data_IF_813069486513
#
_entry.id   IF_813069486513
#
_cell.length_a   1.000
_cell.length_b   1.000
_cell.length_c   1.000
_cell.angle_alpha   90.00
_cell.angle_beta   90.00
_cell.angle_gamma   90.00
#
_symmetry.space_group_name_H-M   'P 1'
#
loop_
_entity.id
_entity.type
_entity.pdbx_description
1 polymer ?
#
# COMPACT_ATOMS: atom_id res chain seq x y z
N UNK A 1 10.18 -12.70 -17.25
CA UNK A 1 10.51 -11.27 -16.09
C UNK A 1 10.57 -12.75 -15.21
N UNK A 2 11.44 -12.82 -13.55
CA UNK A 2 11.24 -13.39 -12.88
C UNK A 2 10.61 -12.33 -11.53
N UNK A 3 9.49 -12.89 -11.38
CA UNK A 3 8.30 -13.01 -10.33
C UNK A 3 9.03 -13.65 -8.95
N UNK A 4 8.54 -12.45 -7.89
CA UNK A 4 8.68 -13.61 -6.65
C UNK A 4 8.13 -14.66 -6.05
N UNK A 5 6.98 -14.50 -7.01
CA UNK A 5 5.60 -15.48 -7.13
C UNK A 5 6.05 -17.02 -7.31
N UNK A 6 7.42 -17.15 -8.06
CA UNK A 6 7.80 -18.27 -8.38
C UNK A 6 9.26 -18.98 -6.92
N UNK A 7 9.21 -18.14 -6.50
CA UNK A 7 10.53 -17.95 -5.37
C UNK A 7 9.66 -18.00 -3.86
N UNK A 8 8.34 -17.68 -3.73
CA UNK A 8 7.86 -18.06 -2.65
C UNK A 8 7.21 -19.61 -2.45
N UNK A 9 7.57 -20.17 -1.11
CA UNK A 9 7.68 -21.60 -1.03
C UNK A 9 5.74 -21.66 -0.61
N UNK A 10 5.52 -20.69 -0.35
CA UNK A 10 4.06 -20.84 0.24
C UNK A 10 3.17 -19.29 0.20
N UNK A 11 2.63 -19.63 -1.15
CA UNK A 11 1.65 -18.09 -0.96
C UNK A 11 0.60 -17.80 -0.21
N UNK A 12 0.32 -18.46 0.65
CA UNK A 12 -0.70 -18.59 2.32
C UNK A 12 0.09 -17.73 2.96
N UNK A 13 1.25 -17.53 2.83
CA UNK A 13 2.00 -16.38 3.60
C UNK A 13 1.67 -15.03 3.27
N UNK A 14 1.13 -14.82 2.37
CA UNK A 14 0.52 -13.56 1.60
C UNK A 14 -0.73 -12.90 2.16
N UNK A 15 -1.36 -14.56 2.46
CA UNK A 15 -3.06 -14.02 3.19
C UNK A 15 -3.26 -13.23 4.59
N UNK A 16 -1.55 -13.43 5.41
CA UNK A 16 -1.65 -12.85 6.80
C UNK A 16 -0.46 -12.07 6.42
N UNK A 17 -0.88 -10.60 7.35
CA UNK A 17 0.13 -9.42 7.53
C UNK A 17 1.28 -10.11 8.30
N UNK A 18 1.35 -10.76 9.14
CA UNK A 18 2.32 -11.82 9.54
C UNK A 18 3.68 -12.37 8.54
N UNK A 19 2.76 -13.09 7.56
CA UNK A 19 3.19 -13.60 6.91
C UNK A 19 3.83 -13.12 5.99
N UNK A 20 3.11 -11.83 5.19
CA UNK A 20 3.52 -11.11 3.90
C UNK A 20 4.77 -10.04 4.58
N UNK A 21 4.73 -10.13 5.69
CA UNK A 21 5.72 -9.22 6.32
C UNK A 21 7.39 -10.01 6.64
N UNK A 22 6.99 -11.42 6.99
CA UNK A 22 7.81 -12.23 7.07
C UNK A 22 8.53 -12.81 5.91
N UNK A 23 8.00 -12.85 4.53
CA UNK A 23 8.64 -12.50 3.33
C UNK A 23 8.93 -10.92 2.86
N UNK A 24 8.50 -10.12 3.99
CA UNK A 24 9.02 -8.78 2.81
C UNK A 24 7.90 -8.12 1.86
N UNK A 25 7.30 -8.91 1.32
CA UNK A 25 5.86 -8.86 0.35
C UNK A 25 4.77 -8.41 0.59
N UNK A 26 3.90 -7.74 -0.28
CA UNK A 26 2.84 -6.48 0.15
C UNK A 26 1.27 -7.70 0.68
N UNK A 27 0.61 -7.61 1.49
CA UNK A 27 -0.41 -8.39 1.57
C UNK A 27 -1.31 -8.03 0.99
N UNK A 28 -1.19 -8.18 -0.41
CA UNK A 28 -2.00 -8.02 -1.72
C UNK A 28 -2.14 -9.35 -2.29
N UNK A 29 -3.22 -9.17 -3.58
CA UNK A 29 -3.77 -10.75 -4.82
C UNK A 29 -2.50 -10.64 -5.54
N UNK A 30 -2.10 -11.74 -5.84
CA UNK A 30 -0.86 -12.43 -6.26
C UNK A 30 -0.82 -11.24 -7.83
N UNK A 31 -2.06 -11.23 -8.77
CA UNK A 31 -2.14 -10.64 -9.97
C UNK A 31 -1.60 -8.94 -9.29
N UNK A 32 -1.79 -8.73 -8.22
CA UNK A 32 -1.46 -7.30 -7.86
C UNK A 32 0.15 -7.02 -7.87
N UNK A 33 0.40 -8.05 -7.64
CA UNK A 33 2.01 -8.21 -7.20
C UNK A 33 2.11 -8.23 -8.08
N UNK A 34 2.24 -8.67 -9.01
CA UNK A 34 2.88 -9.61 -10.69
C UNK A 34 3.08 -8.03 -11.17
N UNK A 35 1.59 -6.77 -11.36
CA UNK A 35 1.90 -5.54 -11.84
C UNK A 35 2.78 -4.82 -11.17
N UNK A 36 2.64 -5.08 -9.61
CA UNK A 36 3.18 -3.83 -9.20
C UNK A 36 5.05 -4.20 -9.82
N UNK A 37 5.25 -4.73 -9.93
CA UNK A 37 6.65 -5.54 -10.11
C UNK A 37 7.04 -5.46 -11.03
N UNK A 38 6.24 -4.77 -12.25
CA UNK A 38 6.26 -4.29 -13.52
C UNK A 38 6.29 -2.58 -13.39
N UNK A 39 6.09 -2.16 -12.37
CA UNK A 39 5.89 -0.61 -12.37
C UNK A 39 6.80 0.12 -11.69
N UNK A 40 7.14 -0.84 -10.67
CA UNK A 40 7.72 0.01 -9.59
C UNK A 40 9.36 0.46 -10.09
N UNK A 41 10.00 1.19 -9.70
CA UNK A 41 11.07 1.64 -10.08
C UNK A 41 12.48 2.58 -8.83
N UNK A 42 13.65 2.63 -9.14
CA UNK A 42 14.24 3.48 -7.89
C UNK A 42 13.99 5.07 -8.12
N UNK A 43 12.94 5.85 -9.14
CA UNK A 43 12.74 6.95 -9.01
C UNK A 43 11.44 7.43 -8.16
N UNK A 44 10.59 6.11 -8.08
CA UNK A 44 8.95 6.33 -7.43
C UNK A 44 9.32 6.76 -6.38
N UNK A 45 8.64 7.54 -5.62
CA UNK A 45 8.05 7.54 -4.39
C UNK A 45 6.88 7.16 -4.03
N UNK A 46 6.46 6.65 -2.75
CA UNK A 46 5.39 5.77 -2.60
C UNK A 46 4.99 6.25 -1.36
N UNK A 47 3.93 6.56 -0.76
CA UNK A 47 2.74 7.16 0.20
C UNK A 47 2.53 5.57 0.51
N UNK A 48 2.60 5.00 1.62
CA UNK A 48 1.33 3.56 2.35
C UNK A 48 0.93 4.37 3.58
N UNK A 49 -0.85 3.77 3.39
CA UNK A 49 -1.54 4.16 4.44
C UNK A 49 -1.75 2.30 5.08
N UNK A 50 -1.42 2.07 6.25
CA UNK A 50 -0.96 0.59 7.06
C UNK A 50 0.55 0.15 6.37
N UNK A 51 1.52 0.20 7.09
CA UNK A 51 2.86 -0.24 7.30
C UNK A 51 3.03 -2.18 7.14
N UNK A 52 3.84 -2.74 7.02
CA UNK A 52 3.71 -3.85 6.58
C UNK A 52 5.08 -4.66 5.61
N UNK A 53 4.70 -6.31 5.34
CA UNK A 53 5.37 -6.48 4.27
C UNK A 53 5.86 -6.17 2.97
N UNK A 54 4.57 -4.49 2.42
CA UNK A 54 4.71 -3.82 1.50
C UNK A 54 5.74 -2.79 1.60
N UNK A 55 6.11 -2.03 3.41
CA UNK A 55 6.63 -0.91 3.33
C UNK A 55 8.27 -1.87 2.95
N UNK A 56 8.68 -2.98 3.13
CA UNK A 56 9.75 -3.51 2.60
C UNK A 56 9.74 -3.69 1.10
N UNK A 57 9.00 -4.28 0.40
CA UNK A 57 8.74 -4.23 -1.27
C UNK A 57 9.25 -2.56 -1.47
N UNK A 58 8.46 -1.91 -1.19
CA UNK A 58 8.31 -0.25 -1.90
C UNK A 58 9.76 0.07 -1.14
N UNK A 59 10.59 -0.70 0.28
CA UNK A 59 12.20 0.07 0.06
C UNK A 59 13.38 -0.70 -0.79
N UNK A 60 12.98 -1.51 -0.97
CA UNK A 60 13.80 -2.45 -2.18
C UNK A 60 13.61 -2.08 -3.42
N UNK A 61 12.45 -1.65 -3.69
CA UNK A 61 12.21 -1.37 -5.18
C UNK A 61 12.07 0.38 -5.60
N UNK A 62 11.71 0.99 -4.81
CA UNK A 62 11.37 2.33 -4.83
C UNK A 62 12.31 3.53 -4.29
N UNK A 63 12.51 4.63 -4.70
CA UNK A 63 13.65 5.99 -4.46
C UNK A 63 13.07 6.22 -2.70
N UNK A 64 12.11 6.42 -2.29
CA UNK A 64 11.58 6.54 -0.76
C UNK A 64 10.19 5.98 -0.51
N UNK A 65 10.16 5.25 0.56
CA UNK A 65 8.48 5.05 1.06
C UNK A 65 8.84 6.00 2.39
N UNK A 66 7.44 6.21 2.54
CA UNK A 66 6.54 7.34 3.65
C UNK A 66 5.18 6.16 4.28
N UNK A 67 5.52 6.10 5.53
CA UNK A 67 4.02 5.09 5.57
C UNK A 67 3.56 5.34 7.06
N UNK A 68 1.99 5.42 7.61
CA UNK A 68 1.37 5.82 8.29
C UNK A 68 0.81 4.54 9.17
N UNK A 69 1.05 4.02 10.15
CA UNK A 69 0.54 3.46 10.63
C UNK A 69 -0.17 3.44 12.49
N UNK A 70 -1.26 2.89 12.90
CA UNK A 70 -1.70 3.13 13.74
C UNK A 70 -1.39 2.10 14.60
N UNK A 71 -1.27 0.60 14.79
CA UNK A 71 -0.81 -0.55 15.63
C UNK A 71 0.41 0.01 15.99
N UNK A 72 0.57 -0.19 17.68
CA UNK A 72 1.97 0.21 17.80
C UNK A 72 2.69 -1.18 18.18
N UNK A 73 2.21 -2.08 17.83
CA UNK A 73 2.98 -3.72 17.93
C UNK A 73 3.87 -3.71 16.61
N UNK A 74 2.69 -3.64 15.35
CA UNK A 74 3.06 -3.57 13.76
C UNK A 74 4.15 -2.32 13.87
N UNK A 75 4.59 -1.13 13.90
CA UNK A 75 5.24 -0.32 14.06
C UNK A 75 6.31 -0.62 14.44
N UNK A 76 6.35 -1.22 15.78
CA UNK A 76 8.28 -1.81 16.15
C UNK A 76 8.48 -2.79 15.20
N UNK A 77 7.51 -3.78 15.19
CA UNK A 77 8.23 -4.43 13.87
C UNK A 77 8.29 -4.12 12.71
N UNK A 78 8.20 -3.06 12.22
CA UNK A 78 8.65 -2.78 10.87
C UNK A 78 10.21 -1.81 11.04
N UNK A 79 9.68 -1.17 12.26
CA UNK A 79 11.05 0.21 12.60
C UNK A 79 12.18 -0.82 12.84
N UNK A 80 11.59 -2.40 13.37
CA UNK A 80 13.16 -2.85 13.40
C UNK A 80 13.40 -3.47 12.17
N UNK A 81 12.60 -4.33 11.67
CA UNK A 81 12.76 -4.56 10.20
C UNK A 81 13.57 -3.43 9.09
N UNK A 82 13.19 -2.18 9.49
CA UNK A 82 13.34 -0.90 8.66
C UNK A 82 14.99 -0.08 8.98
N UNK A 83 15.00 -0.76 10.16
CA UNK A 83 16.38 0.42 11.38
C UNK A 83 17.63 0.68 9.95
N UNK A 84 17.91 -0.04 9.11
CA UNK A 84 18.99 0.27 8.52
C UNK A 84 18.23 0.90 6.92
N UNK A 85 17.45 0.57 6.51
CA UNK A 85 17.05 1.30 5.46
C UNK A 85 16.48 2.72 5.63
N UNK A 86 17.15 3.89 4.70
CA UNK A 86 17.83 5.27 4.99
C UNK A 86 16.45 5.70 3.90
N UNK A 87 15.80 4.75 3.32
CA UNK A 87 14.42 5.50 2.33
C UNK A 87 13.80 5.08 3.03
N UNK A 88 13.30 5.13 4.09
CA UNK A 88 12.13 4.59 4.56
C UNK A 88 11.64 5.44 6.04
N UNK A 89 10.67 6.13 5.64
CA UNK A 89 9.83 6.97 7.19
C UNK A 89 8.46 6.38 7.37
N UNK A 90 8.81 5.85 8.60
CA UNK A 90 7.38 5.72 9.37
C UNK A 90 6.95 6.23 10.19
N UNK A 91 5.44 6.33 10.26
CA UNK A 91 4.91 7.75 11.86
C UNK A 91 3.97 6.82 12.14
N UNK A 92 4.22 6.41 13.49
CA UNK A 92 3.14 5.75 14.29
C UNK A 92 2.36 7.04 14.71
N UNK A 93 1.15 6.94 14.40
CA UNK A 93 -0.06 7.91 15.30
C UNK A 93 -1.43 7.28 15.03
N UNK A 94 -2.17 8.03 15.56
CA UNK A 94 -3.36 7.55 15.26
C UNK A 94 -4.35 8.38 14.21
N UNK A 95 -6.11 7.76 14.05
CA UNK A 95 -6.67 8.48 12.80
C UNK A 95 -6.29 9.66 12.96
N UNK A 96 -5.99 10.91 14.07
CA UNK A 96 -6.56 12.10 13.82
C UNK A 96 -5.18 12.59 13.13
N UNK A 97 -3.99 12.17 13.58
CA UNK A 97 -2.06 12.49 13.19
C UNK A 97 -2.90 11.98 11.92
N UNK A 98 -2.91 10.79 11.69
CA UNK A 98 -2.81 10.04 10.01
C UNK A 98 -3.65 11.47 8.92
N UNK A 99 -4.66 12.16 9.49
CA UNK A 99 -5.55 12.88 9.11
C UNK A 99 -4.60 14.07 8.89
N UNK A 100 -3.97 14.24 9.82
CA UNK A 100 -2.78 15.94 10.10
C UNK A 100 -1.76 15.47 9.27
N UNK A 101 -1.36 14.90 8.87
CA UNK A 101 0.05 14.45 8.33
C UNK A 101 -0.31 14.46 6.69
N UNK A 102 -1.49 13.80 6.22
CA UNK A 102 -1.90 13.54 4.89
C UNK A 102 -2.48 14.81 4.63
N UNK A 103 -2.42 15.92 5.43
CA UNK A 103 -2.75 17.44 4.90
C UNK A 103 -1.63 18.12 4.44
N UNK A 104 -0.76 18.02 5.33
CA UNK A 104 0.67 18.57 5.13
C UNK A 104 1.59 17.79 3.88
N UNK A 105 1.53 16.70 3.83
CA UNK A 105 1.67 16.33 2.46
C UNK A 105 1.91 16.94 1.10
N UNK A 106 2.42 16.80 0.68
CA UNK A 106 2.80 17.47 -0.76
C UNK A 106 1.28 17.15 -1.67
N UNK A 107 0.89 17.81 -2.28
CA UNK A 107 -0.10 17.23 -3.36
C UNK A 107 0.87 17.17 -4.38
N UNK A 108 0.73 16.10 -5.54
CA UNK A 108 1.30 15.29 -6.60
C UNK A 108 2.18 15.14 -6.23
N UNK A 109 2.99 14.51 -4.79
CA UNK A 109 3.98 14.34 -3.97
C UNK A 109 4.60 12.78 -4.18
N UNK A 110 3.33 11.99 -4.65
CA UNK A 110 4.16 10.39 -4.78
C UNK A 110 3.59 9.61 -6.62
N UNK A 111 4.35 9.14 -6.37
CA UNK A 111 3.87 8.39 -7.93
C UNK A 111 3.48 6.59 -7.56
N UNK A 112 3.42 6.36 -6.29
CA UNK A 112 2.13 4.95 -6.22
C UNK A 112 1.76 5.83 -4.40
N UNK A 113 0.68 5.36 -4.33
CA UNK A 113 -0.09 5.15 -2.56
C UNK A 113 -0.85 3.91 -2.35
N UNK A 114 -0.50 3.46 -1.92
CA UNK A 114 -1.12 2.18 -1.01
C UNK A 114 -2.44 2.37 -0.31
N UNK A 115 -3.51 1.99 -0.46
CA UNK A 115 -4.68 2.27 0.60
C UNK A 115 -4.66 0.82 1.92
N UNK A 116 -3.88 0.23 2.60
CA UNK A 116 -3.98 -0.99 3.31
C UNK A 116 -4.50 -0.48 4.39
N UNK A 117 -4.42 0.65 5.35
CA UNK A 117 -4.67 0.77 7.25
C UNK A 117 -5.91 0.30 7.65
N UNK A 118 -5.48 -0.21 8.87
CA UNK A 118 -6.93 -0.34 9.25
C UNK A 118 -8.08 -0.11 9.40
N UNK A 119 -9.14 -0.71 8.71
CA UNK A 119 -10.47 -0.32 8.33
C UNK A 119 -11.26 0.65 9.04
N UNK A 120 -11.34 0.29 10.70
CA UNK A 120 -12.17 0.85 11.35
C UNK A 120 -11.99 1.99 12.04
N UNK A 121 -10.41 1.69 12.51
CA UNK A 121 -9.23 2.90 13.19
C UNK A 121 -9.03 3.88 12.54
N UNK A 122 -9.03 3.37 11.05
CA UNK A 122 -8.52 4.45 10.66
C UNK A 122 -9.32 5.45 9.40
N UNK A 123 -11.03 4.81 9.06
CA UNK A 123 -11.77 5.32 8.23
C UNK A 123 -11.16 4.69 7.17
N UNK A 124 -10.95 4.01 6.42
CA UNK A 124 -9.98 3.90 5.41
C UNK A 124 -10.49 4.72 3.90
N UNK A 125 -11.54 4.67 4.02
CA UNK A 125 -12.45 5.47 2.67
C UNK A 125 -12.09 6.72 2.62
N UNK A 126 -12.41 7.25 4.10
CA UNK A 126 -11.87 8.92 4.40
C UNK A 126 -10.57 9.00 3.81
N UNK A 127 -9.80 8.43 4.42
CA UNK A 127 -8.23 8.82 4.33
C UNK A 127 -8.00 8.55 2.33
N UNK A 128 -8.24 7.57 2.30
CA UNK A 128 -8.27 7.05 0.74
C UNK A 128 -8.51 8.37 -0.31
N UNK A 129 -9.95 9.15 -0.18
CA UNK A 129 -10.40 10.50 -0.65
C UNK A 129 -9.26 11.17 -0.83
N UNK A 130 -8.56 11.65 0.60
CA UNK A 130 -8.12 12.81 0.89
C UNK A 130 -6.32 12.54 0.25
N UNK A 131 -6.02 11.28 -0.09
CA UNK A 131 -4.57 10.60 -0.53
C UNK A 131 -4.70 10.73 -2.68
N UNK A 132 -6.28 11.11 -2.36
CA UNK A 132 -6.68 11.43 -4.01
C UNK A 132 -5.03 12.56 -4.64
N UNK A 133 -5.41 13.98 -3.81
CA UNK A 133 -4.98 14.59 -4.37
C UNK A 133 -3.24 15.41 -4.34
N UNK A 134 -2.95 13.82 -3.65
CA UNK A 134 -1.55 13.35 -3.35
C UNK A 134 -0.15 12.50 -4.26
N UNK A 135 -1.08 11.84 -5.23
CA UNK A 135 -0.55 10.98 -6.22
C UNK A 135 -0.53 12.14 -7.65
N UNK A 136 0.41 12.06 -7.96
CA UNK A 136 1.04 12.57 -8.97
C UNK A 136 0.09 12.42 -10.32
N UNK A 137 0.45 13.11 -11.59
CA UNK A 137 0.09 12.86 -13.13
C UNK A 137 0.85 11.67 -13.59
N UNK A 138 0.08 10.65 -13.95
CA UNK A 138 0.71 9.28 -14.59
C UNK A 138 0.92 8.66 -13.45
N UNK A 139 0.46 8.75 -11.60
CA UNK A 139 0.54 7.69 -10.75
C UNK A 139 -0.02 6.64 -10.72
N UNK A 140 0.22 5.73 -9.41
CA UNK A 140 -0.62 4.68 -9.15
C UNK A 140 -1.38 4.65 -7.99
N UNK A 141 -2.81 4.37 -7.60
CA UNK A 141 -3.09 4.20 -6.15
C UNK A 141 -3.87 2.70 -6.21
N UNK A 142 -3.00 2.03 -5.22
CA UNK A 142 -3.31 0.48 -4.97
C UNK A 142 -4.71 0.78 -3.62
N UNK A 143 -5.45 0.35 -3.81
CA UNK A 143 -6.59 -0.21 -2.74
C UNK A 143 -6.58 -1.64 -2.34
N UNK A 144 -6.12 -2.22 -1.31
CA UNK A 144 -6.31 -3.14 -1.02
C UNK A 144 -8.18 -3.76 -0.51
N UNK A 145 -8.21 -4.93 -0.38
CA UNK A 145 -9.82 -5.35 -0.47
C UNK A 145 -10.67 -4.39 -0.44
N UNK A 146 -10.91 -3.63 -1.60
CA UNK A 146 -11.88 -3.08 -2.10
C UNK A 146 -13.06 -3.59 -2.25
N UNK A 147 -13.89 -4.34 -2.06
CA UNK A 147 -15.04 -4.54 -2.32
C UNK A 147 -15.49 -4.60 -0.19
N UNK A 148 -14.46 -4.27 0.60
CA UNK A 148 -15.18 -4.43 2.25
C UNK A 148 -15.22 -2.87 3.07
N UNK A 149 -15.49 -2.55 3.81
CA UNK A 149 -14.92 -1.73 4.82
C UNK A 149 -15.74 0.08 3.58
N UNK A 150 -16.67 -0.52 3.20
CA UNK A 150 -16.98 0.57 2.18
C UNK A 150 -16.31 1.41 1.06
N UNK A 151 -15.31 0.37 0.65
CA UNK A 151 -14.82 0.89 -0.27
C UNK A 151 -15.06 0.99 -1.98
N UNK A 152 -16.12 -0.27 -1.65
CA UNK A 152 -17.20 -0.36 -2.58
C UNK A 152 -17.69 1.49 -3.07
N UNK A 153 -17.59 2.24 -2.54
CA UNK A 153 -18.61 3.54 -2.80
C UNK A 153 -17.38 4.89 -3.06
N UNK A 154 -15.95 4.21 -3.24
CA UNK A 154 -15.02 4.83 -3.82
C UNK A 154 -15.05 5.67 -5.21
N UNK A 155 -14.51 6.31 -5.28
CA UNK A 155 -14.71 6.76 -6.91
C UNK A 155 -13.47 6.00 -7.48
N UNK A 156 -14.25 5.03 -8.29
CA UNK A 156 -13.43 3.95 -9.78
C UNK A 156 -13.40 5.15 -11.06
N UNK A 157 -14.15 5.70 -11.42
CA UNK A 157 -14.48 5.90 -12.49
C UNK A 157 -14.43 6.71 -13.49
N UNK A 158 -13.24 7.53 -12.95
CA UNK A 158 -12.29 8.05 -13.66
C UNK A 158 -10.90 8.10 -14.45
N UNK A 159 -10.59 6.43 -13.95
CA UNK A 159 -9.33 6.10 -14.16
C UNK A 159 -9.53 4.67 -14.59
N UNK A 160 -8.07 4.15 -14.88
CA UNK A 160 -7.95 3.31 -15.67
C UNK A 160 -7.46 2.07 -14.42
N UNK A 161 -8.59 1.45 -14.46
CA UNK A 161 -8.68 0.52 -13.33
C UNK A 161 -8.40 -1.53 -13.39
N UNK A 162 -7.50 -1.57 -12.93
CA UNK A 162 -6.67 -2.99 -13.05
C UNK A 162 -7.83 -3.82 -11.69
N UNK A 163 -8.17 -4.83 -12.03
CA UNK A 163 -8.77 -5.18 -10.55
C UNK A 163 -8.63 -6.92 -10.90
N UNK A 164 -8.17 -6.99 -9.49
CA UNK A 164 -7.54 -8.94 -9.01
C UNK A 164 -8.53 -9.51 -8.28
N UNK A 165 -8.95 -10.37 -7.93
CA UNK A 165 -9.86 -10.58 -7.46
C UNK A 165 -9.59 -12.20 -7.16
N UNK A 166 -9.03 -12.66 -5.89
CA UNK A 166 -8.59 -14.13 -5.32
C UNK A 166 -9.44 -14.17 -3.88
N UNK A 167 -9.93 -15.39 -3.89
CA UNK A 167 -11.08 -15.78 -2.60
C UNK A 167 -10.42 -15.84 -1.91
N UNK A 168 -9.00 -16.43 -1.71
CA UNK A 168 -8.47 -16.87 -0.48
C UNK A 168 -7.71 -15.33 0.12
N UNK A 169 -7.68 -14.19 -0.30
CA UNK A 169 -7.35 -13.05 0.23
C UNK A 169 -8.68 -12.51 0.72
N UNK A 170 -8.82 -12.17 1.93
CA UNK A 170 -9.77 -12.60 3.07
C UNK A 170 -10.16 -10.77 2.89
N UNK A 171 -11.15 -10.61 1.48
CA UNK A 171 -11.94 -9.39 1.74
C UNK A 171 -12.33 -8.51 0.65
N UNK A 172 -11.96 -9.23 -0.76
CA UNK A 172 -12.41 -9.03 -2.09
C UNK A 172 -11.27 -7.88 -2.72
N UNK A 173 -9.68 -8.99 -3.49
CA UNK A 173 -9.40 -8.29 -4.40
C UNK A 173 -8.00 -6.98 -4.12
N UNK A 174 -7.92 -6.76 -4.69
CA UNK A 174 -6.79 -5.58 -5.23
C UNK A 174 -7.15 -4.81 -6.22
N UNK A 175 -7.75 -3.57 -6.39
CA UNK A 175 -7.75 -2.68 -7.35
C UNK A 175 -6.24 -1.55 -7.81
N UNK A 176 -6.09 -1.25 -8.58
CA UNK A 176 -4.92 -0.47 -9.29
C UNK A 176 -5.37 0.52 -9.90
N UNK A 177 -5.27 1.49 -9.80
CA UNK A 177 -6.08 2.78 -10.24
C UNK A 177 -4.86 3.56 -10.94
N UNK A 178 -4.68 3.54 -12.60
CA UNK A 178 -3.89 4.56 -12.93
C UNK A 178 -4.91 6.07 -13.16
N UNK A 179 -3.81 7.05 -12.69
CA UNK A 179 -4.34 8.16 -13.00
C UNK A 179 -3.59 8.58 -14.49
N UNK A 180 -4.39 9.62 -15.47
CA UNK A 180 -3.94 10.19 -16.25
C UNK A 180 -2.57 10.99 -16.32
N UNK A 181 -1.86 10.96 -17.15
CA UNK A 181 -0.39 11.77 -17.10
C UNK A 181 -0.19 13.11 -17.53
#
# INVERSE_FOLDING_TARGET
MKTILNDIPNRDALLSEAGALKIGYPGLTSGAIMTLESIVNKKMRVLELGSGGSTLFWARNCKSVKSYETNADLYKDIKQKTRFLRNVEIVHTDRHGMTVGLTLEPKQGYDIILINSDPIHSRRLYLANLALYKIKAGGWMVINNYQKFGMSTFNYSKKQVLTFDEIGFLGGGTRLLKFPG
#
